data_IF_050737675554
#
_entry.id   IF_050737675554
#
_cell.length_a   1.000
_cell.length_b   1.000
_cell.length_c   1.000
_cell.angle_alpha   90.00
_cell.angle_beta   90.00
_cell.angle_gamma   90.00
#
_symmetry.space_group_name_H-M   'P 1'
#
loop_
_entity.id
_entity.type
_entity.pdbx_description
1 polymer ?
#
# COMPACT_ATOMS: atom_id res chain seq x y z
N UNK A 1 -22.75 37.16 -5.02
CA UNK A 1 -24.19 36.80 -5.80
C UNK A 1 -25.25 36.35 -5.18
N UNK A 2 -26.55 36.25 -5.56
CA UNK A 2 -27.63 35.57 -5.24
C UNK A 2 -27.69 34.08 -5.75
N UNK A 3 -28.73 33.00 -5.24
CA UNK A 3 -28.26 31.71 -5.74
C UNK A 3 -29.85 32.02 -6.75
N UNK A 4 -29.89 31.52 -7.81
CA UNK A 4 -31.03 31.58 -9.17
C UNK A 4 -32.06 30.54 -9.03
N UNK A 5 -31.92 29.53 -7.84
CA UNK A 5 -33.06 28.64 -7.40
C UNK A 5 -33.56 29.45 -5.91
N UNK A 6 -32.73 29.69 -5.83
CA UNK A 6 -33.28 29.72 -3.78
C UNK A 6 -33.20 31.28 -3.29
N UNK A 7 -33.02 31.86 -4.13
CA UNK A 7 -32.50 33.83 -4.06
C UNK A 7 -31.60 33.89 -2.76
N UNK A 8 -30.92 33.41 -2.12
CA UNK A 8 -29.91 33.25 -0.81
C UNK A 8 -28.65 34.24 -1.31
N UNK A 9 -28.46 34.58 -0.26
CA UNK A 9 -27.12 35.44 -0.54
C UNK A 9 -25.79 34.10 -0.38
N UNK A 10 -25.14 34.19 -1.33
CA UNK A 10 -23.91 32.73 -1.98
C UNK A 10 -22.60 33.53 -1.85
N UNK A 11 -22.02 32.82 -1.59
CA UNK A 11 -20.55 33.03 -2.21
C UNK A 11 -20.19 32.85 -3.46
N UNK A 12 -19.74 33.78 -4.09
CA UNK A 12 -19.67 33.76 -5.96
C UNK A 12 -18.52 32.64 -6.25
N UNK A 13 -17.97 32.25 -5.36
CA UNK A 13 -16.73 30.85 -5.49
C UNK A 13 -17.37 29.48 -5.58
N UNK A 14 -18.71 29.71 -5.19
CA UNK A 14 -19.57 28.25 -4.73
C UNK A 14 -19.71 27.25 -5.56
N UNK A 15 -19.59 26.12 -5.80
CA UNK A 15 -20.04 25.20 -6.62
C UNK A 15 -21.07 24.54 -7.02
N UNK A 16 -22.01 24.55 -5.05
CA UNK A 16 -23.26 24.12 -5.18
C UNK A 16 -23.41 25.03 -4.14
N UNK A 17 -24.88 25.69 -3.97
CA UNK A 17 -25.56 25.95 -2.78
C UNK A 17 -25.85 25.23 -1.88
N UNK A 18 -25.50 26.36 -0.55
CA UNK A 18 -25.19 25.51 0.60
C UNK A 18 -26.70 25.62 1.65
N UNK A 19 -27.60 26.25 0.44
CA UNK A 19 -29.42 25.91 0.86
C UNK A 19 -29.71 25.20 0.40
N UNK A 20 -29.87 25.04 -0.96
CA UNK A 20 -31.08 24.55 -1.90
C UNK A 20 -29.97 23.40 -2.73
N UNK A 21 -28.51 23.41 -2.62
CA UNK A 21 -27.56 22.31 -3.59
C UNK A 21 -27.40 22.18 -4.57
N UNK A 22 -28.45 23.49 -5.66
CA UNK A 22 -28.41 23.72 -6.73
C UNK A 22 -26.60 23.79 -7.03
N UNK A 23 -26.67 23.47 -8.52
CA UNK A 23 -25.05 23.74 -9.28
C UNK A 23 -24.93 24.82 -9.55
N UNK A 24 -24.09 25.38 -8.79
CA UNK A 24 -24.02 27.25 -10.12
C UNK A 24 -22.61 27.39 -10.99
N UNK A 25 -22.32 26.39 -11.25
CA UNK A 25 -20.98 25.86 -12.10
C UNK A 25 -21.51 26.09 -13.28
N UNK A 26 -21.02 25.58 -15.20
CA UNK A 26 -21.36 24.89 -15.72
C UNK A 26 -21.09 23.62 -15.88
N UNK A 27 -21.88 22.72 -16.59
CA UNK A 27 -21.33 21.22 -16.75
C UNK A 27 -20.09 21.19 -16.80
N UNK A 28 -19.36 21.47 -17.73
CA UNK A 28 -17.79 21.68 -18.20
C UNK A 28 -17.02 22.17 -16.59
N UNK A 29 -17.47 23.08 -15.76
CA UNK A 29 -16.54 23.16 -14.93
C UNK A 29 -17.05 22.25 -13.80
N UNK A 30 -18.09 21.87 -13.56
CA UNK A 30 -18.68 20.92 -12.80
C UNK A 30 -17.93 19.75 -12.81
N UNK A 31 -17.54 18.96 -14.19
CA UNK A 31 -16.79 18.00 -14.18
C UNK A 31 -15.55 18.08 -14.25
N UNK A 32 -15.05 18.86 -14.88
CA UNK A 32 -13.52 19.09 -14.21
C UNK A 32 -12.58 19.16 -12.78
N UNK A 33 -13.72 20.03 -11.97
CA UNK A 33 -13.51 19.85 -10.98
C UNK A 33 -13.49 18.86 -10.26
N UNK A 34 -14.47 17.86 -10.46
CA UNK A 34 -14.69 16.27 -9.84
C UNK A 34 -13.69 15.55 -10.17
N UNK A 35 -13.57 16.05 -11.27
CA UNK A 35 -11.92 15.05 -12.00
C UNK A 35 -11.32 15.28 -11.34
N UNK A 36 -10.54 16.28 -11.02
CA UNK A 36 -9.15 16.87 -10.22
C UNK A 36 -9.53 16.56 -8.93
N UNK A 37 -10.63 16.26 -8.46
CA UNK A 37 -10.86 15.82 -6.94
C UNK A 37 -10.41 14.03 -6.97
N UNK A 38 -10.78 14.10 -7.97
CA UNK A 38 -10.88 12.14 -8.06
C UNK A 38 -9.64 12.02 -8.20
N UNK A 39 -8.93 12.33 -8.80
CA UNK A 39 -7.87 12.34 -9.14
C UNK A 39 -6.30 12.55 -8.30
N UNK A 40 -6.84 13.96 -7.89
CA UNK A 40 -6.02 13.92 -6.27
C UNK A 40 -5.84 12.84 -5.31
N UNK A 41 -7.74 12.42 -5.11
CA UNK A 41 -7.75 11.48 -3.68
C UNK A 41 -7.23 10.27 -4.52
N UNK A 42 -6.87 10.22 -5.88
CA UNK A 42 -6.24 8.69 -6.38
C UNK A 42 -4.48 9.00 -5.76
N UNK A 43 -4.24 9.73 -5.74
CA UNK A 43 -2.94 10.20 -5.88
C UNK A 43 -2.65 10.24 -4.58
N UNK A 44 -3.34 10.53 -3.53
CA UNK A 44 -2.65 10.44 -1.88
C UNK A 44 -3.07 9.33 -1.78
N UNK A 45 -4.30 8.66 -1.90
CA UNK A 45 -4.38 6.81 -2.04
C UNK A 45 -3.14 6.09 -2.09
N UNK A 46 -3.09 6.40 -3.35
CA UNK A 46 -1.65 5.42 -4.35
C UNK A 46 -0.21 5.69 -3.28
N UNK A 47 0.21 6.98 -3.00
CA UNK A 47 0.99 7.29 -1.54
C UNK A 47 1.05 6.61 -0.99
N UNK A 48 0.17 6.28 -0.09
CA UNK A 48 -0.54 5.74 1.51
C UNK A 48 -0.30 4.65 1.36
N UNK A 49 -0.89 3.68 0.51
CA UNK A 49 -0.63 1.99 0.15
C UNK A 49 0.78 1.70 -0.01
N UNK A 50 1.66 2.19 -0.64
CA UNK A 50 3.03 2.21 -1.30
C UNK A 50 3.64 2.05 0.20
N UNK A 51 3.12 3.37 0.72
CA UNK A 51 4.00 3.59 2.34
C UNK A 51 3.60 2.32 2.90
N UNK A 52 2.63 2.57 3.14
CA UNK A 52 1.93 0.95 3.87
C UNK A 52 2.66 -0.45 3.81
N UNK A 53 2.92 -0.77 2.76
CA UNK A 53 3.53 -1.94 1.86
C UNK A 53 4.93 -1.78 2.20
N UNK A 54 5.71 -1.00 2.13
CA UNK A 54 6.79 -0.59 2.70
C UNK A 54 7.01 -1.01 3.97
N UNK A 55 6.50 -0.24 4.76
CA UNK A 55 6.71 -0.73 5.99
C UNK A 55 6.20 -1.46 6.43
N UNK A 56 5.62 -2.34 6.18
CA UNK A 56 5.37 -3.85 6.42
C UNK A 56 6.64 -4.86 5.88
N UNK A 57 7.28 -4.63 5.03
CA UNK A 57 8.59 -5.11 5.02
C UNK A 57 9.44 -4.73 5.66
N UNK A 58 9.75 -3.51 5.78
CA UNK A 58 10.38 -3.28 6.83
C UNK A 58 10.39 -3.15 8.02
N UNK A 59 9.23 -3.02 8.86
CA UNK A 59 8.86 -4.04 9.49
C UNK A 59 9.28 -5.61 10.22
N UNK A 60 8.65 -5.90 8.94
CA UNK A 60 9.32 -7.67 9.05
C UNK A 60 10.43 -7.87 9.17
N UNK A 61 11.62 -7.39 7.97
CA UNK A 61 12.69 -7.03 8.51
C UNK A 61 13.69 -6.68 9.71
N UNK A 62 13.06 -6.07 10.27
CA UNK A 62 13.21 -5.40 11.53
C UNK A 62 13.23 -6.76 12.44
N UNK A 63 11.87 -7.22 12.55
CA UNK A 63 11.66 -8.28 13.44
C UNK A 63 12.28 -9.79 13.26
N UNK A 64 12.65 -9.68 11.87
CA UNK A 64 13.50 -11.10 11.82
C UNK A 64 14.68 -10.64 12.69
N UNK A 65 15.35 -9.35 12.89
CA UNK A 65 16.24 -9.30 13.73
C UNK A 65 16.61 -10.06 15.37
N UNK A 66 15.51 -9.75 15.56
CA UNK A 66 15.13 -10.17 17.17
C UNK A 66 15.83 -11.61 16.96
N UNK A 67 15.44 -13.05 16.10
CA UNK A 67 15.70 -14.19 16.24
C UNK A 67 17.06 -14.36 15.80
N UNK A 68 18.06 -13.51 14.91
CA UNK A 68 19.54 -13.47 14.37
C UNK A 68 20.25 -13.00 15.64
N UNK A 69 20.09 -11.92 16.55
CA UNK A 69 20.64 -12.03 17.67
C UNK A 69 20.79 -12.96 18.57
N UNK A 70 19.38 -13.52 19.04
CA UNK A 70 18.97 -15.09 19.24
C UNK A 70 20.12 -16.04 19.16
N UNK A 71 20.43 -15.97 18.02
CA UNK A 71 21.05 -17.56 17.16
C UNK A 71 22.02 -16.77 17.23
N UNK A 72 22.98 -15.35 17.19
CA UNK A 72 24.27 -15.17 17.84
C UNK A 72 24.87 -15.44 19.06
N UNK A 73 23.78 -15.03 19.74
CA UNK A 73 23.85 -15.57 21.37
C UNK A 73 24.49 -16.90 21.72
N UNK A 74 23.19 -17.76 21.23
CA UNK A 74 23.79 -19.05 21.48
C UNK A 74 24.63 -19.76 20.55
N UNK A 75 25.76 -19.11 19.80
CA UNK A 75 26.75 -19.57 18.74
C UNK A 75 26.31 -20.20 17.51
N UNK A 76 24.77 -20.56 17.21
CA UNK A 76 24.31 -21.16 16.30
C UNK A 76 24.63 -20.27 14.80
N UNK A 77 25.68 -20.12 14.35
CA UNK A 77 26.22 -19.51 12.97
C UNK A 77 25.58 -20.02 11.55
N UNK A 78 24.84 -21.05 11.83
CA UNK A 78 24.51 -21.18 10.74
C UNK A 78 23.16 -20.74 10.85
N UNK A 79 22.22 -20.84 11.52
CA UNK A 79 20.50 -20.56 11.92
C UNK A 79 20.72 -18.83 11.58
N UNK A 80 21.90 -18.58 12.70
CA UNK A 80 21.54 -16.90 12.62
C UNK A 80 22.12 -16.80 10.82
N UNK A 81 23.14 -17.11 9.85
CA UNK A 81 23.29 -16.47 8.81
C UNK A 81 22.34 -16.64 8.02
N UNK A 82 21.45 -17.22 8.17
CA UNK A 82 20.09 -17.81 7.37
C UNK A 82 18.96 -16.47 7.99
N UNK A 83 19.39 -16.23 9.37
CA UNK A 83 18.18 -15.41 9.78
C UNK A 83 18.64 -13.67 9.31
N UNK A 84 19.63 -13.67 9.23
CA UNK A 84 20.18 -12.38 8.78
C UNK A 84 20.27 -12.26 7.44
N UNK A 85 20.01 -13.54 6.33
CA UNK A 85 19.58 -13.45 4.75
C UNK A 85 18.37 -12.88 4.71
N UNK A 86 17.70 -13.18 5.47
CA UNK A 86 16.04 -13.59 5.31
C UNK A 86 15.60 -11.97 5.86
N UNK A 87 16.27 -11.62 7.20
CA UNK A 87 16.12 -9.95 7.58
C UNK A 87 16.43 -9.22 6.36
N UNK A 88 17.75 -9.35 5.78
CA UNK A 88 18.49 -8.62 4.90
C UNK A 88 17.21 -8.36 3.45
N UNK A 89 16.58 -9.34 3.10
CA UNK A 89 16.17 -9.29 1.78
C UNK A 89 14.67 -8.74 1.97
N UNK A 90 13.84 -8.98 3.41
CA UNK A 90 12.65 -8.12 3.40
C UNK A 90 13.67 -6.55 3.45
N UNK A 91 14.49 -6.35 4.10
CA UNK A 91 14.93 -4.68 4.25
C UNK A 91 15.37 -4.57 2.90
N UNK A 92 15.83 -4.90 2.13
CA UNK A 92 16.02 -4.61 0.82
C UNK A 92 15.04 -3.98 -0.10
N UNK A 93 14.27 -5.23 -0.04
CA UNK A 93 12.77 -5.03 -0.21
C UNK A 93 11.73 -4.16 0.02
N UNK A 94 11.66 -3.52 1.24
CA UNK A 94 11.25 -2.21 1.49
C UNK A 94 12.20 -1.07 1.24
N UNK A 95 13.51 -1.15 0.90
CA UNK A 95 13.77 -0.13 0.61
C UNK A 95 13.76 0.25 -0.93
N UNK A 96 13.33 -1.05 -2.02
CA UNK A 96 13.33 -0.96 -3.39
C UNK A 96 11.50 -0.81 -3.79
N UNK A 97 10.66 -0.88 -2.26
CA UNK A 97 8.99 -0.58 -2.58
C UNK A 97 9.13 0.83 -3.11
N UNK A 98 10.57 1.87 -2.46
CA UNK A 98 10.34 2.85 -3.71
C UNK A 98 9.84 3.22 -4.52
N UNK A 99 10.62 2.63 -5.13
CA UNK A 99 11.11 3.00 -7.04
C UNK A 99 10.00 1.81 -7.32
N UNK A 100 10.10 0.76 -7.23
CA UNK A 100 9.28 -0.72 -7.81
C UNK A 100 8.48 -1.49 -7.00
N UNK A 101 7.46 -0.41 -5.97
CA UNK A 101 6.70 -1.02 -5.31
C UNK A 101 5.92 -2.20 -5.76
N UNK A 102 5.15 -2.42 -6.60
CA UNK A 102 4.68 -3.77 -7.01
C UNK A 102 5.59 -4.79 -6.83
N UNK A 103 7.12 -5.09 -7.37
CA UNK A 103 7.49 -5.94 -7.93
C UNK A 103 8.21 -6.19 -6.29
N UNK A 104 8.64 -5.35 -5.64
CA UNK A 104 9.04 -5.58 -4.34
C UNK A 104 7.62 -6.13 -3.21
N UNK A 105 6.96 -5.97 -3.27
CA UNK A 105 5.59 -5.87 -2.76
C UNK A 105 5.33 -7.57 -2.66
N UNK A 106 5.02 -7.92 -4.63
CA UNK A 106 5.33 -9.50 -4.84
C UNK A 106 5.90 -10.03 -4.01
N UNK A 107 7.09 -9.49 -4.77
CA UNK A 107 8.50 -10.65 -4.16
C UNK A 107 8.39 -10.85 -2.84
N UNK A 108 8.12 -10.06 -1.86
CA UNK A 108 7.96 -9.85 -0.51
C UNK A 108 6.80 -11.05 0.37
N UNK A 109 5.83 -10.96 -0.69
CA UNK A 109 4.66 -12.00 -0.24
C UNK A 109 5.32 -13.60 -0.43
N UNK A 110 5.54 -13.88 -1.88
CA UNK A 110 6.39 -15.00 -1.90
C UNK A 110 7.48 -15.23 -1.04
N UNK A 111 8.47 -14.57 -0.81
CA UNK A 111 9.90 -14.89 0.01
C UNK A 111 8.90 -15.07 0.90
N UNK A 112 7.83 -14.57 2.10
CA UNK A 112 7.73 -14.66 3.19
C UNK A 112 6.61 -15.88 3.52
N UNK A 113 6.23 -16.21 2.05
CA UNK A 113 5.35 -18.12 1.82
C UNK A 113 6.07 -18.83 2.08
N UNK A 114 7.60 -18.64 1.43
CA UNK A 114 8.86 -19.56 1.24
C UNK A 114 8.93 -19.68 3.00
N UNK A 115 9.29 -18.79 3.16
CA UNK A 115 9.89 -18.60 5.06
C UNK A 115 9.23 -19.64 5.55
N UNK A 116 7.59 -18.95 5.59
CA UNK A 116 6.64 -19.69 5.89
C UNK A 116 7.23 -21.42 6.22
N UNK A 117 6.60 -22.14 4.83
CA UNK A 117 6.65 -22.96 4.42
C UNK A 117 7.64 -23.99 4.96
N UNK A 118 9.34 -23.46 4.47
CA UNK A 118 10.11 -23.83 5.37
C UNK A 118 10.19 -24.23 6.76
N UNK A 119 9.95 -22.84 7.49
CA UNK A 119 10.20 -23.19 8.89
C UNK A 119 8.92 -24.58 9.22
N UNK A 120 7.89 -24.58 8.90
CA UNK A 120 6.81 -25.29 8.78
C UNK A 120 7.45 -26.88 8.60
N UNK A 121 8.33 -26.88 7.86
CA UNK A 121 8.90 -28.47 7.60
C UNK A 121 9.88 -28.44 8.85
N UNK A 122 10.53 -27.67 9.20
CA UNK A 122 11.70 -27.78 10.45
C UNK A 122 10.79 -27.90 12.05
N UNK A 123 10.12 -26.61 11.93
CA UNK A 123 9.11 -27.44 13.30
C UNK A 123 7.69 -26.78 12.96
N UNK A 124 7.11 -27.80 13.01
CA UNK A 124 5.27 -27.58 13.12
C UNK A 124 4.98 -26.60 14.07
N UNK A 125 5.58 -26.87 15.29
CA UNK A 125 5.22 -25.70 16.02
C UNK A 125 5.39 -24.40 16.37
N UNK A 126 6.39 -24.22 15.00
CA UNK A 126 6.92 -22.73 14.87
C UNK A 126 5.48 -21.83 14.16
N UNK A 127 4.70 -22.83 13.82
CA UNK A 127 3.50 -22.17 12.87
C UNK A 127 2.60 -21.82 13.93
N UNK A 128 2.02 -22.21 14.56
CA UNK A 128 1.14 -21.85 15.30
C UNK A 128 1.61 -20.45 16.49
N UNK A 129 2.55 -20.88 16.63
CA UNK A 129 3.80 -19.51 17.65
C UNK A 129 3.69 -18.94 16.13
N UNK A 130 3.11 -17.32 16.93
CA UNK A 130 3.19 -16.10 16.31
C UNK A 130 2.36 -16.00 14.67
N UNK A 131 1.56 -16.71 14.95
CA UNK A 131 0.46 -16.96 13.49
C UNK A 131 -0.33 -15.78 13.62
N UNK A 132 -0.66 -15.07 14.91
CA UNK A 132 -1.44 -13.72 14.61
C UNK A 132 -0.18 -12.37 14.04
N UNK A 133 0.64 -12.48 14.05
CA UNK A 133 1.75 -11.54 13.35
C UNK A 133 1.82 -11.89 11.89
N UNK A 134 1.89 -13.35 11.52
CA UNK A 134 1.75 -13.91 10.11
C UNK A 134 0.69 -13.40 9.63
N UNK A 135 -0.30 -13.65 10.10
CA UNK A 135 -1.64 -13.20 9.24
C UNK A 135 -1.83 -11.80 9.39
N UNK A 136 -1.71 -10.73 10.15
CA UNK A 136 -1.23 -9.27 9.80
C UNK A 136 -0.61 -8.94 8.87
N UNK A 137 1.06 -9.77 8.52
CA UNK A 137 1.92 -9.12 8.06
C UNK A 137 1.36 -9.93 6.21
N UNK A 138 1.14 -10.76 5.92
CA UNK A 138 0.10 -11.19 5.29
C UNK A 138 -0.89 -10.07 4.60
N UNK A 139 -1.62 -9.68 5.54
CA UNK A 139 -3.00 -8.91 5.13
C UNK A 139 -2.52 -7.60 4.14
N UNK A 140 -1.61 -6.82 5.16
CA UNK A 140 -0.86 -5.87 5.03
C UNK A 140 -0.09 -5.50 3.56
N UNK A 141 0.87 -7.03 3.57
CA UNK A 141 1.31 -7.00 2.23
C UNK A 141 0.23 -7.50 1.04
N UNK A 142 -0.67 -7.82 1.42
CA UNK A 142 -1.68 -7.78 0.17
C UNK A 142 -2.44 -6.75 -0.34
N UNK A 143 -2.62 -6.08 0.82
CA UNK A 143 -3.44 -4.63 0.80
C UNK A 143 -2.50 -3.14 0.04
N UNK A 144 -1.10 -3.77 0.69
CA UNK A 144 -0.23 -2.88 -0.52
C UNK A 144 0.28 -3.38 -2.00
N UNK A 145 -0.35 -4.41 -2.12
CA UNK A 145 -0.15 -5.29 -3.69
C UNK A 145 -1.45 -4.88 -4.49
N UNK A 146 -2.69 -5.13 -4.09
CA UNK A 146 -4.20 -4.88 -4.80
C UNK A 146 -3.99 -3.37 -4.96
N UNK A 147 -3.55 -2.57 -3.89
CA UNK A 147 -3.56 -1.05 -4.22
C UNK A 147 -2.76 -0.76 -5.66
N UNK A 148 -1.70 -1.11 -5.31
CA UNK A 148 -0.37 -0.98 -6.96
C UNK A 148 -0.95 -1.60 -7.74
N UNK A 149 -1.89 -2.62 -7.97
CA UNK A 149 -2.34 -3.27 -9.42
C UNK A 149 -3.48 -2.27 -9.81
N UNK A 150 -4.38 -1.62 -9.04
CA UNK A 150 -5.66 -1.06 -9.08
C UNK A 150 -4.67 0.34 -10.13
N UNK A 151 -3.73 0.66 -9.56
CA UNK A 151 -2.67 2.02 -10.41
C UNK A 151 -2.16 1.32 -12.10
N UNK A 152 -1.56 0.16 -11.76
CA UNK A 152 -1.09 -0.14 -12.90
C UNK A 152 -2.35 -0.57 -14.02
N UNK A 153 -3.14 -1.02 -13.91
CA UNK A 153 -4.18 -1.15 -14.26
C UNK A 153 -5.05 0.04 -14.93
N UNK A 154 -5.28 0.84 -14.34
CA UNK A 154 -5.56 2.46 -14.08
C UNK A 154 -5.33 3.10 -15.76
N UNK A 155 -3.79 3.53 -15.40
CA UNK A 155 -2.82 4.18 -16.03
C UNK A 155 -2.83 3.33 -17.24
N UNK A 156 -2.87 1.82 -17.29
CA UNK A 156 -2.80 1.47 -18.57
C UNK A 156 -3.78 1.44 -19.63
N UNK A 157 -5.12 1.58 -19.00
CA UNK A 157 -6.24 2.11 -19.93
C UNK A 157 -6.39 3.10 -20.14
N UNK A 158 -5.65 4.58 -19.67
CA UNK A 158 -5.68 5.82 -19.89
C UNK A 158 -4.94 5.98 -21.00
N UNK A 159 -3.62 5.04 -21.30
CA UNK A 159 -2.60 5.39 -22.52
C UNK A 159 -4.28 4.64 -24.00
N UNK A 160 -4.05 4.03 -23.42
CA UNK A 160 -5.26 3.46 -24.82
C UNK A 160 -6.48 4.18 -25.01
N UNK A 161 -7.53 5.13 -23.88
CA UNK A 161 -8.01 5.87 -24.06
C UNK A 161 -7.83 7.09 -24.95
N UNK A 162 -6.21 7.87 -24.55
CA UNK A 162 -5.46 9.03 -25.24
C UNK A 162 -5.27 8.56 -26.93
N UNK A 163 -4.68 7.00 -27.57
CA UNK A 163 -4.36 6.62 -28.32
C UNK A 163 -6.20 6.09 -29.46
N UNK A 164 -7.32 6.96 -28.64
CA UNK A 164 -8.25 6.28 -30.01
C UNK A 164 -9.25 7.47 -30.31
#
# INVERSE_FOLDING_TARGET
>A
MNCPSCSKKINPKAIRCPYCKTVLVSKEKFSETVKKRKEKSLETEKKDFIKSGRNTLLIVGGLNIIPLFIYLSQGDDLSAIIQGIIAGIFLGLGLLATKAPYAALLSGIIVYLLVIGLSALADPESIVKGIFVKIIVIYYLFKGMLAANKFKKKYKNKDILDAA
#
